data_IF_152653301827
#
_entry.id   IF_152653301827
#
_cell.length_a   1.000
_cell.length_b   1.000
_cell.length_c   1.000
_cell.angle_alpha   90.00
_cell.angle_beta   90.00
_cell.angle_gamma   90.00
#
_symmetry.space_group_name_H-M   'P 1'
#
loop_
_entity.id
_entity.type
_entity.pdbx_description
1 polymer ?
#
# COMPACT_ATOMS: atom_id res chain seq x y z
N UNK A 1 -19.32 -4.63 15.78
CA UNK A 1 -17.97 -4.45 17.12
C UNK A 1 -18.00 -3.90 18.84
N UNK A 2 -18.92 -3.19 19.07
CA UNK A 2 -19.65 -2.98 20.78
C UNK A 2 -18.66 -1.64 20.45
N UNK A 3 -17.83 -0.96 19.31
CA UNK A 3 -17.51 0.19 19.63
C UNK A 3 -18.12 1.42 18.97
N UNK A 4 -17.99 2.05 20.12
CA UNK A 4 -18.70 3.75 19.60
C UNK A 4 -17.50 4.67 18.89
N UNK A 5 -17.49 5.12 18.11
CA UNK A 5 -16.43 5.70 17.68
C UNK A 5 -17.14 7.51 17.18
N UNK A 6 -16.37 8.51 17.96
CA UNK A 6 -16.55 9.94 17.45
C UNK A 6 -15.26 9.81 16.39
N UNK A 7 -15.65 10.99 15.00
CA UNK A 7 -14.76 10.91 14.40
C UNK A 7 -14.64 12.90 14.06
N UNK A 8 -13.22 13.01 14.52
CA UNK A 8 -12.92 14.80 14.71
C UNK A 8 -12.09 14.88 14.07
N UNK A 9 -12.02 15.82 13.04
CA UNK A 9 -10.92 16.05 12.32
C UNK A 9 -10.14 17.57 13.37
N UNK A 10 -8.28 17.13 13.33
CA UNK A 10 -7.87 18.03 13.92
C UNK A 10 -7.52 19.25 13.44
N UNK A 11 -7.71 20.48 13.50
CA UNK A 11 -8.05 22.07 12.87
C UNK A 11 -6.23 22.07 12.66
N UNK A 12 -6.36 22.43 11.37
CA UNK A 12 -4.50 22.97 10.79
C UNK A 12 -4.32 24.15 11.11
N UNK A 13 -5.02 25.29 11.68
CA UNK A 13 -4.31 26.36 11.44
C UNK A 13 -4.37 27.47 13.15
N UNK A 14 -5.38 26.59 14.08
CA UNK A 14 -5.88 26.91 15.53
C UNK A 14 -5.43 25.87 16.39
N UNK A 15 -4.45 26.64 17.09
CA UNK A 15 -3.71 25.78 18.23
C UNK A 15 -4.95 25.50 19.56
N UNK A 16 -5.54 27.06 19.98
CA UNK A 16 -6.49 26.98 20.73
C UNK A 16 -7.37 25.96 20.65
N UNK A 17 -8.34 25.80 19.09
CA UNK A 17 -9.23 24.53 18.90
C UNK A 17 -8.45 23.25 18.79
N UNK A 18 -6.83 23.07 18.66
CA UNK A 18 -6.96 21.55 18.90
C UNK A 18 -6.53 21.44 20.55
N UNK A 19 -6.50 21.85 21.20
CA UNK A 19 -6.40 21.92 22.57
C UNK A 19 -7.57 21.45 23.11
N UNK A 20 -8.80 22.43 23.04
CA UNK A 20 -9.55 22.08 23.22
C UNK A 20 -10.29 20.49 22.71
N UNK A 21 -9.99 20.52 21.43
CA UNK A 21 -9.86 19.04 21.10
C UNK A 21 -9.44 17.71 21.82
N UNK A 22 -8.27 18.21 22.02
CA UNK A 22 -7.29 17.19 23.46
C UNK A 22 -7.91 16.85 24.51
N UNK A 23 -8.58 18.01 25.00
CA UNK A 23 -9.39 17.83 26.67
C UNK A 23 -10.81 17.49 25.92
N UNK A 24 -11.38 16.68 25.16
CA UNK A 24 -12.68 16.16 24.98
C UNK A 24 -11.47 14.20 24.99
N UNK A 25 -10.81 14.27 24.98
CA UNK A 25 -9.86 12.85 25.06
C UNK A 25 -10.39 11.85 26.38
N UNK A 26 -10.57 13.14 27.81
CA UNK A 26 -10.83 12.31 28.73
C UNK A 26 -11.78 11.59 29.02
N UNK A 27 -12.96 11.74 27.82
CA UNK A 27 -13.81 11.10 27.95
C UNK A 27 -14.27 9.96 27.01
N UNK A 28 -12.93 9.64 26.17
CA UNK A 28 -12.80 8.46 25.24
C UNK A 28 -12.09 7.37 26.25
N UNK A 29 -11.76 6.04 26.12
CA UNK A 29 -11.13 4.91 26.43
C UNK A 29 -10.34 5.09 25.86
N UNK A 30 -10.21 4.68 24.37
CA UNK A 30 -9.07 5.10 23.60
C UNK A 30 -9.15 6.56 23.01
N UNK A 31 -7.89 7.20 22.35
CA UNK A 31 -7.75 8.16 21.29
C UNK A 31 -7.08 7.37 20.32
N UNK A 32 -7.43 7.44 19.13
CA UNK A 32 -7.39 6.99 17.98
C UNK A 32 -6.39 8.25 17.25
N UNK A 33 -5.35 7.79 17.13
CA UNK A 33 -4.94 9.44 16.34
C UNK A 33 -4.06 8.80 15.22
N UNK A 34 -4.87 9.59 13.87
CA UNK A 34 -4.79 9.03 12.27
C UNK A 34 -3.18 10.16 11.83
N UNK A 35 -2.32 9.76 11.38
CA UNK A 35 -1.23 10.44 10.67
C UNK A 35 -0.87 11.99 11.05
N UNK A 36 -1.70 12.54 11.76
CA UNK A 36 -1.59 13.92 11.82
C UNK A 36 -0.31 14.65 12.75
N UNK A 37 0.56 15.06 12.26
CA UNK A 37 1.82 15.92 13.38
C UNK A 37 0.94 17.24 13.87
N UNK A 38 1.08 17.20 14.89
CA UNK A 38 0.90 18.54 15.96
C UNK A 38 1.89 19.10 16.69
N UNK A 39 1.86 20.20 17.42
CA UNK A 39 2.77 20.56 17.78
C UNK A 39 3.49 19.65 18.90
N UNK A 40 4.34 19.40 19.91
CA UNK A 40 4.95 18.95 21.15
C UNK A 40 4.11 19.52 22.76
N UNK A 41 3.44 20.40 22.32
CA UNK A 41 2.87 21.33 23.36
C UNK A 41 1.22 20.55 23.61
N UNK A 42 0.78 20.26 22.11
CA UNK A 42 -0.70 20.01 22.00
C UNK A 42 -0.75 18.50 22.75
N UNK A 43 0.67 17.76 22.12
CA UNK A 43 1.13 16.06 22.43
C UNK A 43 0.56 16.04 24.20
N UNK A 44 1.56 16.75 24.67
CA UNK A 44 1.89 16.98 26.19
C UNK A 44 0.41 16.81 27.00
N UNK A 45 -0.94 18.06 26.26
CA UNK A 45 -1.54 18.28 26.38
C UNK A 45 -2.74 17.14 26.11
N UNK A 46 -3.00 16.39 25.31
CA UNK A 46 -3.19 15.19 24.79
C UNK A 46 -3.01 13.68 25.87
N UNK A 47 -2.09 13.61 26.01
CA UNK A 47 -1.60 12.55 27.02
C UNK A 47 -1.81 12.63 28.27
N UNK A 48 -1.65 13.75 28.47
CA UNK A 48 -2.65 14.20 30.03
C UNK A 48 -4.27 13.92 29.84
N UNK A 49 -4.86 14.09 29.11
CA UNK A 49 -6.63 13.95 28.93
C UNK A 49 -6.64 12.32 28.54
N UNK A 50 -5.96 11.72 27.64
CA UNK A 50 -6.06 10.31 26.98
C UNK A 50 -5.71 9.15 28.44
N UNK A 51 -6.90 8.70 28.11
CA UNK A 51 -6.68 7.45 28.97
C UNK A 51 -5.49 6.29 28.28
N UNK A 52 -5.70 6.06 27.13
CA UNK A 52 -5.22 5.26 25.98
C UNK A 52 -5.25 6.22 24.77
N UNK A 53 -3.18 5.91 24.26
CA UNK A 53 -3.18 6.67 23.03
C UNK A 53 -3.17 5.66 22.08
N UNK A 54 -3.25 5.75 20.62
CA UNK A 54 -2.83 4.83 19.94
C UNK A 54 -3.13 5.88 18.71
N UNK A 55 -1.33 5.63 18.09
CA UNK A 55 -1.13 6.58 17.02
C UNK A 55 -0.69 5.74 15.40
N UNK A 56 -1.30 5.95 14.38
CA UNK A 56 -1.63 5.57 13.29
C UNK A 56 -1.11 6.40 12.35
N UNK A 57 0.07 5.61 11.45
CA UNK A 57 0.54 6.53 10.12
C UNK A 57 0.99 5.48 9.30
N UNK A 58 1.14 5.86 7.77
CA UNK A 58 1.78 5.64 6.89
C UNK A 58 2.93 6.12 6.51
N UNK A 59 3.69 5.61 5.36
CA UNK A 59 4.91 6.81 4.99
C UNK A 59 5.76 7.36 6.14
N UNK A 60 7.27 7.30 5.42
CA UNK A 60 8.44 8.05 6.27
C UNK A 60 7.80 9.55 6.18
N UNK A 61 6.53 9.73 7.71
CA UNK A 61 5.86 10.91 8.07
C UNK A 61 7.86 12.29 7.94
N UNK A 62 8.77 11.77 8.91
CA UNK A 62 9.80 12.74 9.13
C UNK A 62 10.36 13.24 7.55
N UNK A 63 10.51 12.15 6.34
CA UNK A 63 10.97 12.48 5.35
C UNK A 63 10.23 13.76 4.14
N UNK A 64 11.05 14.04 3.15
CA UNK A 64 10.65 14.71 2.18
C UNK A 64 10.55 13.40 1.20
N UNK A 65 9.04 13.89 0.62
CA UNK A 65 8.78 12.79 -0.65
C UNK A 65 9.37 13.07 -1.94
N UNK A 66 10.38 14.13 -1.70
CA UNK A 66 10.97 14.65 -3.27
C UNK A 66 12.29 14.42 -2.95
N UNK A 67 13.27 14.33 -2.08
CA UNK A 67 14.73 14.25 -1.82
C UNK A 67 15.33 13.47 -0.78
N UNK A 68 14.13 12.78 -0.03
CA UNK A 68 14.89 11.68 1.02
C UNK A 68 14.84 12.38 2.18
N UNK A 69 15.32 14.01 2.15
CA UNK A 69 15.74 14.72 3.60
C UNK A 69 14.50 14.68 4.75
N UNK A 70 15.41 14.48 5.51
CA UNK A 70 15.13 14.38 7.09
C UNK A 70 14.40 15.81 6.98
N UNK A 71 13.13 16.38 7.76
CA UNK A 71 12.25 17.69 7.88
C UNK A 71 12.16 17.64 9.61
N UNK A 72 13.77 18.26 9.80
CA UNK A 72 13.90 18.40 11.57
C UNK A 72 12.61 18.39 12.11
N UNK A 73 11.50 19.77 11.83
CA UNK A 73 10.36 20.24 12.69
C UNK A 73 9.10 18.85 12.23
N UNK A 74 9.07 18.00 10.95
CA UNK A 74 8.52 16.98 11.33
C UNK A 74 8.95 16.10 12.14
N UNK A 75 9.97 16.03 12.38
CA UNK A 75 10.85 14.67 12.74
C UNK A 75 10.78 15.05 14.22
N UNK A 76 10.70 16.32 14.71
CA UNK A 76 10.35 16.93 16.41
C UNK A 76 8.85 16.31 16.93
N UNK A 77 7.97 16.59 15.90
CA UNK A 77 6.60 16.34 16.12
C UNK A 77 6.46 14.79 16.17
N UNK A 78 7.00 14.29 15.01
CA UNK A 78 6.80 12.97 15.08
C UNK A 78 6.79 12.04 16.28
N UNK A 79 8.57 12.34 16.64
CA UNK A 79 9.36 12.12 17.79
C UNK A 79 8.27 12.12 19.47
N UNK A 80 7.51 13.31 19.16
CA UNK A 80 6.92 13.81 20.15
C UNK A 80 5.59 13.38 20.30
N UNK A 81 4.92 12.66 19.31
CA UNK A 81 3.45 11.97 19.10
C UNK A 81 4.49 10.11 20.06
N UNK A 82 5.34 9.90 18.46
CA UNK A 82 5.78 8.55 18.72
C UNK A 82 6.22 8.07 20.15
N UNK A 83 6.72 9.11 21.33
CA UNK A 83 7.41 8.74 22.47
C UNK A 83 6.01 8.54 23.40
N UNK A 84 5.41 9.09 23.42
CA UNK A 84 3.94 9.27 23.96
C UNK A 84 2.70 8.32 23.83
N UNK A 85 2.35 7.97 22.68
CA UNK A 85 1.70 7.02 22.15
C UNK A 85 2.14 5.81 23.30
N UNK A 86 0.99 5.02 23.66
CA UNK A 86 0.49 3.64 24.18
C UNK A 86 1.33 2.58 23.27
N UNK A 87 0.40 2.96 21.83
CA UNK A 87 0.73 1.86 20.72
C UNK A 87 0.98 2.70 19.71
N UNK A 88 1.88 2.54 18.30
CA UNK A 88 2.24 2.73 17.51
C UNK A 88 1.56 2.10 16.26
N UNK A 89 0.57 2.02 15.20
CA UNK A 89 0.47 1.26 14.13
C UNK A 89 1.54 1.65 13.07
N UNK A 90 2.03 0.50 12.41
CA UNK A 90 2.73 1.03 10.75
C UNK A 90 2.14 0.07 9.97
N UNK A 91 2.49 0.20 8.89
CA UNK A 91 1.67 -0.81 8.00
C UNK A 91 1.92 -1.85 7.73
N UNK A 92 3.84 -2.30 8.07
CA UNK A 92 4.47 -3.07 7.45
C UNK A 92 5.70 -3.35 8.74
N UNK A 93 6.69 -3.99 8.49
CA UNK A 93 7.39 -4.29 9.63
C UNK A 93 8.41 -3.18 9.71
N UNK A 94 8.59 -2.76 8.49
CA UNK A 94 9.52 -1.52 8.52
C UNK A 94 9.26 -0.55 9.06
N UNK A 95 8.11 0.05 9.16
CA UNK A 95 7.13 1.25 9.92
C UNK A 95 6.97 0.92 10.97
N UNK A 96 6.81 -0.56 11.56
CA UNK A 96 6.78 -0.50 12.79
C UNK A 96 7.78 -0.16 13.72
N UNK A 97 9.06 -1.15 13.26
CA UNK A 97 10.18 -1.32 13.05
C UNK A 97 11.07 0.05 13.42
N UNK A 98 10.85 1.52 12.43
CA UNK A 98 11.41 2.70 12.58
C UNK A 98 10.88 3.33 13.65
N UNK A 99 9.54 3.12 14.03
CA UNK A 99 8.88 3.98 15.09
C UNK A 99 10.13 4.13 16.50
N UNK A 100 10.68 2.75 16.87
CA UNK A 100 11.35 2.58 18.02
C UNK A 100 12.66 3.56 18.62
N UNK A 101 13.35 4.26 17.49
CA UNK A 101 14.45 5.34 16.85
C UNK A 101 13.32 6.51 17.88
N UNK A 102 12.55 6.44 17.99
CA UNK A 102 11.83 7.70 18.13
C UNK A 102 11.38 7.37 19.52
N UNK A 103 11.34 6.54 20.20
CA UNK A 103 10.87 6.43 21.75
C UNK A 103 9.48 5.55 21.78
N UNK A 104 8.85 4.54 20.74
CA UNK A 104 8.06 3.99 20.74
C UNK A 104 7.60 2.96 21.44
N UNK A 105 6.98 2.83 23.11
CA UNK A 105 6.65 2.13 23.68
C UNK A 105 6.50 0.68 22.88
N UNK A 106 5.66 0.70 22.06
CA UNK A 106 5.40 -0.61 21.48
C UNK A 106 4.62 0.04 19.95
N UNK A 107 5.50 -0.83 19.01
CA UNK A 107 5.12 -0.89 17.50
C UNK A 107 4.06 -2.07 17.28
N UNK A 108 2.78 -2.02 16.11
CA UNK A 108 2.45 -2.82 15.54
C UNK A 108 2.12 -3.38 14.37
N UNK A 109 2.19 -3.91 13.86
CA UNK A 109 1.45 -4.03 12.20
C UNK A 109 0.18 -4.30 12.07
N UNK A 110 -0.69 -3.31 11.32
CA UNK A 110 -1.46 -3.17 10.75
C UNK A 110 -1.59 -2.88 9.14
N UNK A 111 -1.96 -4.13 8.46
CA UNK A 111 -2.00 -3.69 7.14
C UNK A 111 -2.72 -3.02 6.36
N UNK A 112 -2.52 -2.57 5.06
CA UNK A 112 -4.51 -1.88 4.74
C UNK A 112 -5.12 -3.12 4.51
N UNK A 113 -6.40 -2.80 4.74
CA UNK A 113 -7.55 -3.47 4.61
C UNK A 113 -8.01 -2.93 2.91
N UNK A 114 -8.53 -4.09 2.08
CA UNK A 114 -8.80 -4.54 0.55
C UNK A 114 -10.38 -4.76 1.31
N UNK A 115 -11.25 -3.80 0.61
CA UNK A 115 -12.76 -4.55 0.46
C UNK A 115 -12.83 -5.37 -0.94
N UNK A 116 -13.22 -6.79 -0.55
CA UNK A 116 -13.77 -7.24 -1.12
C UNK A 116 -14.69 -7.47 -2.13
N UNK A 117 -15.79 -6.06 -1.63
CA UNK A 117 -16.91 -5.95 -2.58
C UNK A 117 -16.58 -5.31 -3.46
N UNK A 118 -15.59 -4.31 -3.24
CA UNK A 118 -15.14 -3.81 -4.14
C UNK A 118 -14.38 -3.97 -5.87
N UNK A 119 -13.22 -5.17 -5.18
CA UNK A 119 -12.44 -6.04 -5.51
C UNK A 119 -12.55 -7.11 -6.41
N UNK A 120 -13.65 -7.94 -7.26
CA UNK A 120 -13.73 -8.99 -7.69
C UNK A 120 -12.45 -9.78 -8.87
N UNK A 121 -12.14 -10.57 -8.98
CA UNK A 121 -11.21 -11.67 -9.36
C UNK A 121 -11.99 -11.31 -10.83
N UNK A 122 -10.72 -11.88 -11.61
CA UNK A 122 -10.89 -11.84 -13.14
C UNK A 122 -11.26 -12.91 -13.54
N UNK A 123 -12.44 -12.70 -14.36
CA UNK A 123 -12.90 -13.66 -15.13
C UNK A 123 -12.45 -14.32 -16.35
N UNK A 124 -11.15 -15.20 -16.45
CA UNK A 124 -10.91 -15.58 -17.34
C UNK A 124 -11.67 -16.52 -18.61
N UNK A 125 -12.45 -15.31 -19.61
CA UNK A 125 -12.77 -16.09 -20.62
C UNK A 125 -11.71 -17.61 -21.72
N UNK A 126 -12.54 -18.31 -21.81
CA UNK A 126 -11.39 -19.73 -22.35
C UNK A 126 -11.46 -19.41 -24.23
N UNK A 127 -12.36 -18.46 -23.97
CA UNK A 127 -12.83 -18.49 -25.59
C UNK A 127 -12.01 -17.97 -26.62
N UNK A 128 -11.35 -17.09 -26.51
CA UNK A 128 -10.66 -16.80 -27.32
C UNK A 128 -8.68 -16.60 -27.69
N UNK A 129 -8.82 -16.81 -28.71
CA UNK A 129 -7.49 -17.41 -28.73
C UNK A 129 -6.55 -16.42 -29.49
N UNK A 130 -7.34 -15.00 -29.68
CA UNK A 130 -6.53 -13.71 -30.74
C UNK A 130 -6.74 -12.85 -29.33
N UNK A 131 -7.30 -12.95 -28.03
CA UNK A 131 -7.12 -12.31 -27.13
C UNK A 131 -5.57 -11.54 -26.71
N UNK A 132 -5.79 -10.14 -26.30
CA UNK A 132 -4.32 -9.97 -26.19
C UNK A 132 -3.93 -10.03 -24.74
N UNK A 133 -2.90 -10.37 -24.24
CA UNK A 133 -2.35 -10.02 -22.97
C UNK A 133 -2.36 -8.74 -22.56
N UNK A 134 -2.57 -8.48 -21.27
CA UNK A 134 -2.59 -6.66 -21.39
C UNK A 134 -1.64 -7.27 -19.47
N UNK A 135 -0.43 -6.46 -19.75
CA UNK A 135 0.18 -6.05 -18.60
C UNK A 135 -0.35 -4.74 -17.98
N UNK A 136 -0.96 -4.67 -17.12
CA UNK A 136 -1.44 -3.70 -16.44
C UNK A 136 -1.00 -2.91 -15.16
N UNK A 137 -0.84 -1.56 -15.23
CA UNK A 137 -0.32 -0.83 -14.23
C UNK A 137 -1.50 0.24 -13.77
N UNK A 138 -1.41 0.67 -12.65
CA UNK A 138 -2.03 1.78 -12.54
C UNK A 138 -1.59 2.73 -11.24
N UNK A 139 -1.82 4.27 -11.45
CA UNK A 139 -1.29 4.69 -10.40
C UNK A 139 -1.03 6.44 -10.53
N UNK A 140 -0.44 7.15 -10.13
CA UNK A 140 -0.38 8.62 -10.36
C UNK A 140 1.16 8.98 -11.52
N UNK A 141 0.89 10.12 -12.29
CA UNK A 141 2.22 10.10 -13.03
C UNK A 141 3.64 10.19 -12.81
N UNK A 142 3.31 10.60 -11.40
CA UNK A 142 5.04 11.12 -10.55
C UNK A 142 5.58 9.66 -10.38
N UNK A 143 4.76 8.35 -10.73
CA UNK A 143 5.37 7.22 -10.83
C UNK A 143 5.76 6.47 -12.11
N UNK A 144 5.32 7.22 -13.18
CA UNK A 144 5.60 6.51 -14.52
C UNK A 144 6.71 6.56 -14.54
N UNK A 145 7.87 7.18 -14.26
CA UNK A 145 9.18 7.19 -14.59
C UNK A 145 9.91 6.43 -13.96
N UNK A 146 9.54 4.68 -13.20
CA UNK A 146 9.55 3.17 -13.26
C UNK A 146 8.98 2.66 -14.16
N UNK A 147 8.09 2.77 -14.81
CA UNK A 147 7.77 1.85 -15.95
C UNK A 147 8.57 2.40 -17.45
N UNK A 148 8.98 3.81 -17.27
CA UNK A 148 10.08 4.24 -18.41
C UNK A 148 11.62 3.38 -17.96
N UNK A 149 11.73 3.35 -17.20
CA UNK A 149 13.09 2.81 -16.71
C UNK A 149 13.34 1.12 -17.05
N UNK A 150 12.01 0.76 -17.24
CA UNK A 150 12.36 -1.04 -18.09
C UNK A 150 11.85 -0.38 -19.24
N UNK A 151 11.86 0.50 -20.20
CA UNK A 151 12.00 0.73 -21.58
C UNK A 151 12.33 -0.31 -22.37
N UNK A 152 13.47 -1.15 -22.30
CA UNK A 152 14.14 -1.80 -22.86
C UNK A 152 13.44 -3.78 -22.84
N UNK A 153 12.70 -3.79 -21.44
CA UNK A 153 12.24 -4.49 -21.44
C UNK A 153 10.76 -5.22 -21.81
N UNK A 154 9.93 -4.06 -21.53
CA UNK A 154 8.65 -3.97 -22.50
C UNK A 154 9.44 -4.04 -24.14
N UNK A 155 10.25 -3.15 -24.69
CA UNK A 155 10.11 -3.86 -26.15
C UNK A 155 10.66 -4.76 -26.83
N UNK A 156 11.52 -5.55 -25.56
CA UNK A 156 12.04 -7.22 -26.04
C UNK A 156 10.64 -8.07 -26.05
N UNK A 157 9.87 -7.47 -24.85
CA UNK A 157 8.44 -8.31 -24.92
C UNK A 157 7.68 -8.21 -25.72
N UNK A 158 7.69 -6.96 -26.14
CA UNK A 158 6.97 -6.60 -27.75
C UNK A 158 7.05 -7.28 -28.53
N UNK A 159 8.43 -7.37 -28.98
CA UNK A 159 9.21 -8.07 -30.54
C UNK A 159 9.00 -9.68 -30.29
N UNK A 160 8.89 -9.88 -29.26
CA UNK A 160 8.41 -11.94 -29.15
C UNK A 160 7.17 -11.47 -28.93
N UNK A 161 6.40 -10.98 -28.26
CA UNK A 161 4.79 -11.40 -28.80
C UNK A 161 4.04 -10.32 -29.05
N UNK A 162 3.58 -10.74 -30.31
CA UNK A 162 2.73 -9.61 -30.97
C UNK A 162 1.15 -9.61 -30.58
N UNK A 163 0.94 -10.40 -29.50
CA UNK A 163 -0.55 -10.77 -28.67
C UNK A 163 -0.02 -9.79 -27.10
N UNK A 164 0.78 -9.31 -27.12
CA UNK A 164 0.75 -8.45 -26.00
C UNK A 164 0.37 -7.10 -25.79
N UNK A 165 -0.07 -6.26 -25.43
CA UNK A 165 -0.08 -5.11 -24.65
C UNK A 165 -0.30 -4.40 -23.01
N UNK A 166 0.62 -3.46 -22.96
CA UNK A 166 0.65 -2.76 -22.09
C UNK A 166 -0.36 -1.89 -21.79
N UNK A 167 -1.44 -1.88 -20.67
CA UNK A 167 -2.44 -1.10 -20.01
C UNK A 167 -2.04 -0.19 -19.08
N UNK A 168 -1.61 1.11 -19.01
CA UNK A 168 -1.77 1.94 -18.06
C UNK A 168 -2.86 2.86 -17.73
N UNK A 169 -3.20 2.94 -16.43
CA UNK A 169 -4.21 3.78 -15.80
C UNK A 169 -3.26 5.10 -15.08
N UNK A 170 -3.47 6.29 -15.82
CA UNK A 170 -3.25 7.62 -14.84
C UNK A 170 -3.55 8.80 -15.24
N UNK A 171 -3.55 9.85 -14.77
CA UNK A 171 -3.95 11.10 -15.43
C UNK A 171 -2.55 11.81 -16.62
N UNK A 172 -1.56 11.19 -16.78
CA UNK A 172 -1.00 11.81 -17.26
C UNK A 172 -0.53 11.51 -18.65
N UNK A 173 -0.10 12.34 -19.49
CA UNK A 173 0.22 11.53 -20.90
C UNK A 173 1.75 10.94 -20.70
N UNK A 174 1.61 9.29 -21.31
CA UNK A 174 2.54 8.16 -21.27
C UNK A 174 2.78 8.07 -22.71
N UNK A 175 3.85 7.52 -23.19
CA UNK A 175 4.38 7.19 -24.47
C UNK A 175 5.47 5.57 -23.96
N UNK A 176 5.42 4.78 -24.77
CA UNK A 176 6.81 3.90 -25.10
C UNK A 176 6.84 3.49 -26.13
N UNK A 177 7.99 4.31 -27.04
CA UNK A 177 8.14 3.68 -28.49
C UNK A 177 8.41 2.42 -28.73
N UNK A 178 7.76 1.43 -29.58
CA UNK A 178 7.89 0.40 -30.37
C UNK A 178 6.97 -0.75 -29.48
N UNK A 179 6.02 -0.20 -28.26
CA UNK A 179 5.87 -1.11 -27.14
C UNK A 179 3.72 -0.85 -27.17
N UNK A 180 2.94 -1.59 -27.66
CA UNK A 180 1.72 -1.70 -27.85
C UNK A 180 0.77 -1.01 -26.57
N UNK A 181 1.06 0.16 -26.40
CA UNK A 181 0.34 0.54 -25.11
C UNK A 181 -1.34 1.02 -25.32
N UNK A 182 -1.78 1.13 -24.12
CA UNK A 182 -3.24 1.73 -24.68
C UNK A 182 -3.48 2.34 -23.00
N UNK A 183 -3.14 3.73 -22.75
CA UNK A 183 -3.19 4.69 -21.72
C UNK A 183 -4.81 5.05 -21.80
N UNK A 184 -5.17 4.31 -20.19
CA UNK A 184 -6.72 5.55 -20.10
C UNK A 184 -6.33 6.42 -18.64
N UNK A 185 -7.15 7.45 -18.73
CA UNK A 185 -7.51 8.15 -17.54
C UNK A 185 -7.81 7.44 -16.45
N UNK A 186 -7.38 7.69 -15.31
CA UNK A 186 -7.64 7.21 -13.90
C UNK A 186 -9.35 7.75 -13.43
N UNK A 187 -10.27 6.68 -13.32
CA UNK A 187 -11.51 7.08 -12.40
C UNK A 187 -11.66 6.02 -11.11
N UNK A 188 -11.58 6.37 -10.51
CA UNK A 188 -12.15 5.65 -9.00
C UNK A 188 -13.03 4.77 -9.00
N UNK A 189 -14.09 5.19 -9.89
CA UNK A 189 -15.27 4.32 -10.11
C UNK A 189 -15.03 3.05 -11.00
N UNK A 190 -14.16 3.25 -12.34
CA UNK A 190 -13.68 2.38 -12.75
C UNK A 190 -12.64 1.59 -13.04
N UNK A 191 -11.92 2.33 -11.61
CA UNK A 191 -10.57 1.41 -11.54
C UNK A 191 -10.75 -0.30 -11.43
N UNK A 192 -11.60 -0.77 -10.45
CA UNK A 192 -11.85 -2.09 -9.80
C UNK A 192 -12.03 -3.17 -11.37
N UNK A 193 -12.78 -2.31 -12.16
CA UNK A 193 -13.25 -2.93 -13.94
C UNK A 193 -11.72 -2.88 -14.80
N UNK A 194 -11.17 -1.79 -14.97
CA UNK A 194 -9.95 -1.76 -15.82
C UNK A 194 -8.89 -2.85 -15.17
N UNK A 195 -8.72 -2.68 -13.66
CA UNK A 195 -8.11 -3.50 -13.17
C UNK A 195 -8.12 -4.93 -13.71
N UNK A 196 -9.47 -5.44 -13.14
CA UNK A 196 -9.93 -6.60 -13.38
C UNK A 196 -9.89 -6.92 -15.26
N UNK A 197 -9.76 -6.38 -16.04
CA UNK A 197 -9.12 -6.28 -17.39
C UNK A 197 -7.73 -6.62 -17.82
N UNK A 198 -6.93 -5.93 -16.18
CA UNK A 198 -5.63 -6.83 -16.73
C UNK A 198 -5.20 -8.70 -16.74
N UNK A 199 -4.20 -8.69 -17.20
CA UNK A 199 -3.93 -10.34 -17.16
C UNK A 199 -2.26 -10.38 -16.19
N UNK A 200 -2.08 -9.37 -15.98
CA UNK A 200 -0.38 -9.31 -15.36
C UNK A 200 -0.32 -8.08 -14.54
N UNK A 201 -0.42 -8.07 -13.31
CA UNK A 201 -0.12 -6.87 -12.60
C UNK A 201 1.31 -6.38 -12.97
N UNK A 202 1.98 -5.46 -13.40
CA UNK A 202 3.32 -4.77 -12.86
C UNK A 202 3.60 -3.53 -12.03
N UNK A 203 4.74 -4.29 -10.98
CA UNK A 203 5.16 -3.03 -10.27
C UNK A 203 6.40 -2.79 -10.11
N UNK A 204 7.08 -2.25 -11.43
CA UNK A 204 8.30 -1.47 -11.31
C UNK A 204 8.79 -0.71 -9.96
N UNK A 205 9.57 -0.56 -9.43
CA UNK A 205 10.23 0.36 -8.11
C UNK A 205 11.49 0.76 -8.19
N UNK A 206 11.75 1.91 -8.23
CA UNK A 206 13.38 2.47 -7.85
C UNK A 206 13.79 1.93 -6.03
N UNK A 207 15.22 1.34 -6.45
CA UNK A 207 15.50 1.27 -4.68
C UNK A 207 15.86 1.85 -3.90
N UNK A 208 15.05 2.95 -3.21
CA UNK A 208 15.40 3.99 -2.50
C UNK A 208 14.34 3.94 -1.08
N UNK A 209 15.05 4.54 0.10
CA UNK A 209 14.09 4.32 1.13
C UNK A 209 13.48 4.59 0.95
N UNK A 210 12.24 5.55 0.38
CA UNK A 210 10.64 5.96 0.15
C UNK A 210 9.95 4.45 -0.25
N UNK A 211 10.52 4.30 -1.63
CA UNK A 211 9.79 2.62 -1.80
C UNK A 211 10.31 1.51 -1.02
N UNK A 212 11.34 1.17 0.04
CA UNK A 212 11.50 0.77 1.44
C UNK A 212 10.00 0.34 2.05
N UNK A 213 10.01 2.12 2.55
CA UNK A 213 8.95 1.78 3.68
C UNK A 213 7.64 2.08 2.74
N UNK A 214 6.97 2.35 1.60
CA UNK A 214 5.78 2.28 1.08
C UNK A 214 5.04 0.80 1.28
N UNK A 215 4.30 0.70 1.01
CA UNK A 215 2.91 -0.31 1.38
C UNK A 215 2.21 -0.59 -0.17
N UNK A 216 2.22 -1.54 -0.06
CA UNK A 216 2.32 -1.86 -2.11
C UNK A 216 0.75 -2.15 -2.19
N UNK A 217 -0.07 -0.92 -1.69
CA UNK A 217 -1.35 -1.36 -2.15
C UNK A 217 -2.07 -1.66 -3.70
N UNK A 218 -0.72 -1.25 -4.55
CA UNK A 218 -1.58 -1.65 -6.04
C UNK A 218 -1.16 -3.19 -5.86
N UNK A 219 -0.32 -4.12 -5.74
CA UNK A 219 -0.15 -5.48 -5.47
C UNK A 219 -1.42 -6.14 -4.81
N UNK A 220 -1.75 -5.17 -3.40
CA UNK A 220 -2.76 -6.10 -3.04
C UNK A 220 -4.23 -6.09 -3.56
N UNK A 221 -4.25 -5.03 -4.97
CA UNK A 221 -5.66 -4.65 -5.05
C UNK A 221 -5.09 -5.57 -6.60
N UNK A 222 -4.39 -5.59 -7.01
CA UNK A 222 -4.13 -6.92 -8.19
C UNK A 222 -4.02 -8.45 -7.75
N UNK A 223 -3.16 -8.64 -6.63
CA UNK A 223 -3.89 -9.82 -5.92
C UNK A 223 -5.96 -10.24 -5.82
N UNK A 224 -6.00 -8.98 -5.00
CA UNK A 224 -7.20 -9.04 -5.00
C UNK A 224 -8.40 -9.46 -5.97
N UNK A 225 -8.19 -8.57 -7.27
CA UNK A 225 -8.28 -9.26 -8.42
C UNK A 225 -7.97 -10.35 -9.18
N UNK A 226 -7.32 -11.40 -8.05
CA UNK A 226 -7.03 -12.60 -8.85
C UNK A 226 -6.06 -13.07 -9.58
N UNK A 227 -4.98 -11.58 -9.94
CA UNK A 227 -4.05 -11.00 -11.09
C UNK A 227 -2.58 -11.32 -10.27
N UNK A 228 -1.95 -12.78 -11.03
CA UNK A 228 -0.17 -12.00 -10.89
C UNK A 228 0.22 -11.06 -10.70
N UNK A 229 1.24 -10.90 -10.48
CA UNK A 229 1.95 -9.97 -10.08
C UNK A 229 3.40 -10.16 -10.92
N UNK A 230 4.05 -9.20 -11.39
CA UNK A 230 5.83 -9.23 -11.61
C UNK A 230 6.02 -7.33 -10.43
N UNK A 231 7.11 -8.20 -10.23
CA UNK A 231 7.44 -6.56 -8.65
C UNK A 231 9.13 -6.53 -8.93
N UNK A 232 9.61 -5.53 -8.83
CA UNK A 232 11.13 -5.12 -8.56
C UNK A 232 10.77 -5.66 -6.98
N UNK A 233 11.83 -6.21 -6.66
CA UNK A 233 12.46 -6.65 -5.34
C UNK A 233 12.51 -5.98 -4.09
N UNK A 234 11.80 -4.62 -4.14
CA UNK A 234 11.68 -3.39 -3.25
C UNK A 234 11.28 -3.22 -1.91
N UNK A 235 12.12 -3.26 -0.89
CA UNK A 235 11.08 -3.13 0.20
C UNK A 235 10.98 -4.73 0.55
N UNK A 236 10.90 -4.36 2.45
CA UNK A 236 10.23 -5.68 3.15
C UNK A 236 9.03 -6.15 2.43
N UNK A 237 7.99 -5.11 2.08
CA UNK A 237 6.42 -5.35 2.26
C UNK A 237 6.52 -6.08 0.92
N UNK A 238 7.32 -5.71 -0.25
CA UNK A 238 7.00 -6.37 -1.34
C UNK A 238 7.31 -7.87 -1.27
N UNK A 239 8.66 -7.87 -0.41
CA UNK A 239 9.27 -9.08 -0.70
C UNK A 239 8.55 -10.61 0.36
N UNK A 240 7.83 -9.66 1.38
CA UNK A 240 6.97 -10.52 2.04
C UNK A 240 5.53 -10.91 1.63
N UNK A 241 5.11 -9.69 0.48
CA UNK A 241 3.97 -10.26 -0.08
C UNK A 241 3.72 -10.77 -1.18
N UNK A 242 5.35 -11.10 -2.12
CA UNK A 242 4.61 -11.41 -3.34
C UNK A 242 5.76 -12.69 -2.87
N UNK A 243 5.17 -13.96 -3.10
CA UNK A 243 6.06 -15.17 -3.22
C UNK A 243 6.37 -15.79 -4.11
N UNK A 244 7.55 -16.05 -4.78
CA UNK A 244 8.20 -16.06 -6.26
C UNK A 244 7.60 -17.50 -6.08
N UNK A 245 6.67 -17.83 -7.80
CA UNK A 245 5.99 -18.96 -8.51
C UNK A 245 4.96 -19.28 -7.51
N UNK A 246 4.59 -18.60 -6.49
CA UNK A 246 3.11 -18.76 -5.76
C UNK A 246 2.03 -17.99 -6.50
N UNK A 247 2.01 -16.91 -6.03
CA UNK A 247 1.56 -15.51 -6.59
C UNK A 247 2.23 -14.69 -7.27
N UNK A 248 3.38 -14.80 -7.56
CA UNK A 248 3.55 -13.82 -8.48
C UNK A 248 4.98 -13.87 -8.27
N UNK A 249 6.01 -13.28 -8.98
CA UNK A 249 7.33 -13.26 -9.52
C UNK A 249 8.00 -11.60 -8.77
N UNK A 250 9.31 -11.98 -8.51
CA UNK A 250 10.06 -11.04 -8.45
C UNK A 250 11.73 -10.67 -8.93
N UNK A 251 11.43 -9.39 -9.72
CA UNK A 251 12.62 -9.48 -10.87
C UNK A 251 13.39 -8.48 -10.87
N UNK A 252 14.89 -8.70 -9.88
CA UNK A 252 15.50 -7.93 -9.49
C UNK A 252 16.21 -6.98 -11.20
N UNK A 253 16.20 -7.95 -12.25
CA UNK A 253 17.60 -7.17 -13.05
C UNK A 253 16.45 -7.04 -14.58
N UNK A 254 16.57 -6.82 -16.00
CA UNK A 254 16.06 -6.72 -17.48
C UNK A 254 15.32 -7.72 -17.55
N UNK A 255 16.74 -8.73 -17.73
CA UNK A 255 16.19 -10.40 -17.87
C UNK A 255 15.88 -11.14 -17.10
N UNK A 256 15.59 -11.07 -15.69
CA UNK A 256 14.39 -11.83 -14.87
C UNK A 256 13.21 -11.09 -15.42
N UNK A 257 12.76 -9.91 -15.46
CA UNK A 257 11.66 -9.27 -15.53
C UNK A 257 11.13 -9.85 -17.18
N UNK A 258 11.93 -9.84 -18.02
CA UNK A 258 11.84 -10.38 -19.42
C UNK A 258 11.33 -11.89 -19.51
N UNK A 259 11.93 -12.53 -18.40
CA UNK A 259 11.99 -14.22 -18.46
C UNK A 259 10.57 -14.47 -17.90
N UNK A 260 10.48 -14.03 -16.45
CA UNK A 260 9.19 -14.16 -15.40
C UNK A 260 7.97 -13.50 -16.14
N UNK A 261 7.78 -12.24 -17.40
CA UNK A 261 6.88 -11.70 -18.27
C UNK A 261 6.42 -12.64 -19.17
N UNK A 262 7.56 -13.29 -19.87
CA UNK A 262 7.62 -14.05 -20.58
C UNK A 262 6.91 -15.76 -20.50
N UNK A 263 7.12 -16.16 -19.21
CA UNK A 263 6.08 -17.09 -18.84
C UNK A 263 4.94 -17.11 -18.34
N UNK A 264 4.39 -16.06 -17.86
CA UNK A 264 3.18 -15.54 -17.68
C UNK A 264 2.33 -14.98 -18.99
N UNK A 265 2.90 -14.49 -20.34
CA UNK A 265 1.95 -14.07 -21.11
C UNK A 265 2.14 -15.29 -22.26
N UNK A 266 3.00 -16.58 -22.30
CA UNK A 266 2.93 -17.74 -22.79
C UNK A 266 1.90 -18.88 -22.02
N UNK A 267 2.29 -18.43 -20.55
CA UNK A 267 0.93 -19.85 -19.72
C UNK A 267 -0.26 -18.92 -19.39
N UNK A 268 -1.50 -19.23 -19.97
CA UNK A 268 -2.73 -18.65 -18.92
C UNK A 268 -3.02 -19.73 -17.62
N UNK A 269 -2.72 -21.05 -17.76
CA UNK A 269 -2.95 -21.70 -16.10
C UNK A 269 -2.01 -21.37 -15.49
N UNK A 270 -0.70 -20.91 -15.84
CA UNK A 270 0.09 -20.21 -14.36
C UNK A 270 -0.51 -19.08 -14.19
N UNK A 271 -1.23 -18.08 -14.66
CA UNK A 271 -1.38 -16.51 -14.93
C UNK A 271 -2.69 -17.16 -13.50
N UNK A 272 -3.62 -17.96 -13.88
CA UNK A 272 -4.89 -18.38 -13.03
C UNK A 272 -4.14 -19.24 -11.60
N UNK A 273 -3.59 -20.36 -11.92
CA UNK A 273 -2.68 -20.59 -10.44
C UNK A 273 -2.36 -19.46 -9.67
N UNK A 274 -1.18 -18.54 -10.01
CA UNK A 274 -0.88 -18.10 -9.26
C UNK A 274 -1.67 -17.17 -8.84
N UNK A 275 -2.65 -16.24 -9.63
CA UNK A 275 -3.69 -15.00 -9.49
C UNK A 275 -4.47 -15.98 -8.53
N UNK A 276 -4.98 -17.33 -8.48
CA UNK A 276 -5.97 -17.54 -7.44
C UNK A 276 -5.32 -17.79 -6.03
N UNK A 277 -3.70 -17.93 -6.13
CA UNK A 277 -3.24 -18.03 -4.87
C UNK A 277 -2.87 -16.80 -4.47
N UNK A 278 -3.01 -15.66 -5.14
CA UNK A 278 -2.75 -14.23 -4.56
C UNK A 278 -4.15 -14.11 -4.16
N UNK A 279 -5.35 -14.36 -4.62
CA UNK A 279 -6.51 -13.56 -4.16
C UNK A 279 -6.83 -14.88 -2.86
N UNK A 280 -6.80 -15.80 -2.79
CA UNK A 280 -6.37 -16.51 -1.94
C UNK A 280 -5.90 -16.18 -0.26
N UNK A 281 -4.87 -15.52 -0.49
CA UNK A 281 -3.72 -14.83 0.24
C UNK A 281 -4.70 -13.26 1.09
N UNK A 282 -5.54 -12.49 -0.35
CA UNK A 282 -6.00 -11.17 0.82
C UNK A 282 -7.29 -11.74 0.93
N UNK A 283 -8.02 -12.80 0.88
CA UNK A 283 -9.01 -13.18 1.61
C UNK A 283 -8.61 -13.73 3.39
N UNK A 284 -7.45 -14.17 3.12
CA UNK A 284 -7.13 -14.76 4.17
C UNK A 284 -6.55 -13.93 5.31
N UNK A 285 -5.59 -12.63 4.78
CA UNK A 285 -4.95 -12.15 5.52
C UNK A 285 -5.40 -10.43 5.52
N UNK A 286 -6.14 -9.61 4.67
CA UNK A 286 -6.15 -8.42 4.06
C UNK A 286 -7.24 -8.18 3.72
N UNK A 287 -8.04 -8.94 4.04
CA UNK A 287 -10.04 -8.52 3.57
C UNK A 287 -10.16 -7.36 4.83
N UNK A 288 -11.10 -6.34 4.53
CA UNK A 288 -11.40 -5.52 5.76
C UNK A 288 -12.24 -6.52 6.99
N UNK A 289 -12.65 -7.72 7.05
CA UNK A 289 -12.70 -8.21 7.96
C UNK A 289 -12.13 -8.85 8.93
N UNK A 290 -10.71 -9.57 7.93
CA UNK A 290 -10.04 -9.33 8.59
C UNK A 290 -8.71 -8.53 9.29
N UNK A 291 -8.47 -7.21 8.43
CA UNK A 291 -8.23 -6.50 8.99
C UNK A 291 -8.70 -5.94 10.09
N UNK A 292 -9.67 -5.34 10.29
CA UNK A 292 -10.90 -5.01 11.14
C UNK A 292 -10.69 -6.05 12.79
N UNK A 293 -11.08 -7.09 12.31
CA UNK A 293 -10.28 -8.32 13.52
C UNK A 293 -8.92 -7.94 14.48
N UNK A 294 -8.29 -7.46 13.59
CA UNK A 294 -6.84 -6.96 14.24
C UNK A 294 -7.31 -5.85 15.25
N UNK A 295 -7.61 -4.50 14.72
CA UNK A 295 -8.22 -3.41 15.43
C UNK A 295 -9.13 -3.61 16.32
N UNK A 296 -9.60 -4.45 16.46
CA UNK A 296 -10.89 -5.06 17.46
C UNK A 296 -9.95 -5.76 18.44
N UNK A 297 -9.05 -6.54 18.12
CA UNK A 297 -7.79 -7.25 19.23
C UNK A 297 -6.94 -6.47 19.76
N UNK A 298 -6.74 -5.11 18.94
CA UNK A 298 -5.76 -4.29 19.48
C UNK A 298 -6.25 -3.52 20.92
N UNK A 299 -7.45 -3.19 20.50
CA UNK A 299 -8.12 -2.09 21.16
C UNK A 299 -8.37 -2.64 22.56
N UNK A 300 -9.26 -4.26 22.46
CA UNK A 300 -9.39 -4.65 23.44
C UNK A 300 -7.68 -5.14 24.82
N UNK A 301 -7.15 -5.68 23.79
CA UNK A 301 -5.68 -5.17 24.48
C UNK A 301 -4.86 -4.25 25.31
N UNK A 302 -5.46 -2.94 24.10
CA UNK A 302 -4.65 -1.95 24.90
C UNK A 302 -5.98 -1.21 26.24
N UNK A 303 -7.41 -2.02 26.08
CA UNK A 303 -7.71 -2.05 26.99
C UNK A 303 -7.81 -2.24 28.34
N UNK A 304 -7.50 -3.69 28.31
CA UNK A 304 -6.82 -4.38 29.25
C UNK A 304 -5.96 -4.54 29.93
N UNK A 305 -4.98 -4.13 29.00
CA UNK A 305 -3.27 -4.00 29.61
C UNK A 305 -2.89 -2.80 30.27
N UNK A 306 -3.94 -2.69 31.27
CA UNK A 306 -3.79 -0.96 32.13
C UNK A 306 -3.50 -1.50 33.48
N UNK A 307 -2.60 -2.17 34.42
CA UNK A 307 -1.54 -2.12 35.23
C UNK A 307 -0.49 -2.20 35.09
#
# INVERSE_FOLDING_TARGET
MGVTAEVEEIPRHSFIKQLLLARRAKNADIVFWQKRLVSPIVVKYLRHSAKRLIYDFDDLVPFSRHNNAMNRKKERRFRAIVSKADVVIGYNNFLSNFTYQYGARKGVVIPNAIDLSRWHPKLYDNADPVRKVTLGWTGTDAHLGSISSLHNVWKRLAERFSNMEMKVLCNGSFALEGVPLNCKTFSVEDEPQDVAGFDIGIMPSKADLWYQAKTPLKVLIYFACGLPVVASPVGSSIRELVIDGVNGFLAGSEDEWVDKLSMLIEDVGLRRRLGGNARKMIEEKFSLEKVLGLYKELFESVMNGGN
#
